data_IF_065147821432
#
_entry.id   IF_065147821432
#
_cell.length_a   1.000
_cell.length_b   1.000
_cell.length_c   1.000
_cell.angle_alpha   90.00
_cell.angle_beta   90.00
_cell.angle_gamma   90.00
#
_symmetry.space_group_name_H-M   'P 1'
#
loop_
_entity.id
_entity.type
_entity.pdbx_description
1 polymer ?
#
# COMPACT_ATOMS: atom_id res chain seq x y z
N UNK A 1 5.00 -1.62 18.40
CA UNK A 1 3.68 -2.07 18.09
C UNK A 1 3.49 -1.70 16.91
N UNK A 2 3.70 -2.69 15.69
CA UNK A 2 3.80 -1.98 14.49
C UNK A 2 1.76 -1.91 13.87
N UNK A 3 1.31 -1.40 13.36
CA UNK A 3 0.38 -1.44 12.63
C UNK A 3 -0.30 -1.23 11.01
N UNK A 4 -0.87 -1.79 10.51
CA UNK A 4 -1.59 -1.64 9.25
C UNK A 4 -2.67 -0.70 8.98
N UNK A 5 -2.90 0.11 8.09
CA UNK A 5 -4.42 0.54 7.98
C UNK A 5 -4.91 -0.02 6.85
N UNK A 6 -5.98 -0.67 6.86
CA UNK A 6 -6.24 -1.26 5.65
C UNK A 6 -7.30 -0.42 4.99
N UNK A 7 -7.58 -0.68 3.37
CA UNK A 7 -8.49 0.41 2.64
C UNK A 7 -8.40 1.82 2.29
N UNK A 8 -7.25 1.57 2.27
CA UNK A 8 -6.61 3.61 1.59
C UNK A 8 -6.72 3.69 0.24
N UNK A 9 -7.48 4.33 -0.23
CA UNK A 9 -8.33 4.82 -1.22
C UNK A 9 -7.78 6.24 -1.97
N UNK A 10 -7.78 6.90 -1.14
CA UNK A 10 -6.75 8.59 -1.74
C UNK A 10 -5.88 8.92 -1.03
N UNK A 11 -5.39 10.05 -1.52
CA UNK A 11 -4.32 10.59 -1.17
C UNK A 11 -4.41 11.01 -0.04
N UNK A 12 -5.43 11.72 0.25
CA UNK A 12 -5.74 12.16 1.36
C UNK A 12 -5.70 11.58 2.47
N UNK A 13 -6.21 10.31 2.79
CA UNK A 13 -6.61 9.44 3.35
C UNK A 13 -4.96 8.20 3.71
N UNK A 14 -4.02 8.67 2.36
CA UNK A 14 -2.45 8.54 2.94
C UNK A 14 -2.18 9.72 3.36
N UNK A 15 -2.15 11.02 3.47
CA UNK A 15 -1.65 12.24 3.91
C UNK A 15 -1.67 11.98 5.72
N UNK A 16 -3.00 11.56 5.91
CA UNK A 16 -3.83 11.37 7.21
C UNK A 16 -2.68 10.45 8.14
N UNK A 17 -2.68 9.07 7.19
CA UNK A 17 -2.36 7.94 8.10
C UNK A 17 -0.70 8.34 8.20
N UNK A 18 -0.13 8.98 7.46
CA UNK A 18 1.71 9.30 7.31
C UNK A 18 1.70 9.80 8.77
N UNK A 19 0.68 11.15 8.58
CA UNK A 19 0.99 12.38 10.04
C UNK A 19 0.54 12.01 10.92
N UNK A 20 0.00 10.91 11.15
CA UNK A 20 -0.66 9.88 12.56
C UNK A 20 0.82 8.85 12.39
N UNK A 21 1.66 9.03 11.89
CA UNK A 21 2.63 7.68 12.00
C UNK A 21 2.20 6.49 12.15
N UNK A 22 0.88 5.99 11.45
CA UNK A 22 0.88 4.62 10.50
C UNK A 22 2.34 4.03 9.95
N UNK A 23 2.33 2.63 10.35
CA UNK A 23 3.78 2.14 10.06
C UNK A 23 3.85 1.90 8.65
N UNK A 24 2.25 0.69 8.14
CA UNK A 24 2.26 0.09 7.17
C UNK A 24 0.85 0.94 6.14
N UNK A 25 0.57 0.78 5.32
CA UNK A 25 -0.65 0.58 4.37
C UNK A 25 -1.35 -0.54 3.25
N UNK A 26 -2.65 -0.70 3.19
CA UNK A 26 -2.87 -1.73 2.36
C UNK A 26 -4.06 -0.62 1.73
N UNK A 27 -4.62 -0.69 0.32
CA UNK A 27 -5.46 -0.02 -0.12
C UNK A 27 -5.37 0.12 -1.53
N UNK A 28 -6.06 0.31 -2.66
CA UNK A 28 -6.26 0.59 -3.99
C UNK A 28 -5.17 2.04 -4.62
N UNK A 29 -5.41 2.56 -3.60
CA UNK A 29 -4.28 4.19 -3.37
C UNK A 29 -3.08 3.42 -3.87
N UNK A 30 -2.67 2.30 -3.24
CA UNK A 30 -1.23 1.46 -3.36
C UNK A 30 -1.27 0.50 -4.53
N UNK A 31 -1.96 -0.49 -4.51
CA UNK A 31 -1.47 -1.29 -5.33
C UNK A 31 -3.59 -2.00 -5.21
N UNK A 32 -3.93 -2.54 -6.09
CA UNK A 32 -5.16 -3.58 -6.48
C UNK A 32 -4.60 -4.98 -6.22
N UNK A 33 -5.57 -5.84 -5.83
CA UNK A 33 -5.21 -7.36 -5.51
C UNK A 33 -4.65 -7.78 -6.88
N UNK A 34 -3.25 -8.09 -6.98
CA UNK A 34 -2.30 -8.99 -8.31
C UNK A 34 -2.67 -10.12 -8.15
N UNK A 35 -2.92 -11.11 -9.30
CA UNK A 35 -2.48 -12.15 -9.25
C UNK A 35 -1.05 -12.86 -9.23
N UNK A 36 -0.69 -13.93 -8.74
CA UNK A 36 0.71 -14.78 -8.07
C UNK A 36 1.65 -14.28 -9.68
N UNK A 37 1.41 -14.07 -10.45
CA UNK A 37 2.29 -14.25 -11.92
C UNK A 37 2.79 -12.42 -11.73
N UNK A 38 1.61 -11.36 -11.59
CA UNK A 38 2.42 -10.08 -11.59
C UNK A 38 2.92 -10.35 -10.51
N UNK A 39 2.90 -10.78 -9.41
CA UNK A 39 3.58 -10.40 -8.00
C UNK A 39 4.95 -10.65 -7.69
N UNK A 40 5.34 -11.74 -8.67
CA UNK A 40 7.07 -11.96 -9.06
C UNK A 40 7.41 -10.35 -9.82
N UNK A 41 6.93 -10.10 -10.94
CA UNK A 41 7.22 -9.37 -12.15
C UNK A 41 7.75 -8.42 -10.96
N UNK A 42 6.55 -7.46 -10.15
CA UNK A 42 6.34 -6.41 -9.45
C UNK A 42 7.53 -6.49 -8.36
N UNK A 43 8.17 -8.03 -7.49
CA UNK A 43 9.01 -8.05 -6.46
C UNK A 43 10.06 -7.83 -6.96
N UNK A 44 10.29 -8.44 -8.44
CA UNK A 44 11.86 -7.76 -9.17
C UNK A 44 12.41 -6.71 -9.84
N UNK A 45 10.97 -6.19 -9.89
CA UNK A 45 11.46 -4.59 -10.32
C UNK A 45 11.06 -3.79 -9.61
N UNK A 46 10.74 -4.28 -8.54
CA UNK A 46 10.51 -2.83 -7.71
C UNK A 46 9.56 -1.69 -7.87
N UNK A 47 8.60 -1.98 -8.79
CA UNK A 47 7.54 -0.78 -9.24
C UNK A 47 6.19 -1.26 -8.08
N UNK A 48 6.22 -0.51 -7.29
CA UNK A 48 4.92 -0.27 -6.38
C UNK A 48 5.00 1.31 -6.36
N UNK A 49 3.73 2.20 -6.29
CA UNK A 49 3.81 3.53 -5.59
C UNK A 49 4.24 3.50 -4.51
#
# INVERSE_FOLDING_TARGET
MKVIAEGVETAEQWDFLKNEKCDEIQGYFYSKPLPPEQLITIFENKTIH
#
